data_IF_625040323487
#
_entry.id   IF_625040323487
#
_cell.length_a   1.000
_cell.length_b   1.000
_cell.length_c   1.000
_cell.angle_alpha   90.00
_cell.angle_beta   90.00
_cell.angle_gamma   90.00
#
_symmetry.space_group_name_H-M   'P 1'
#
loop_
_entity.id
_entity.type
_entity.pdbx_description
1 polymer ?
#
# COMPACT_ATOMS: atom_id res chain seq x y z
N UNK A 1 4.99 -9.58 -0.95
CA UNK A 1 3.87 -10.03 -1.30
C UNK A 1 3.63 -9.94 -2.89
N UNK A 2 3.56 -8.52 -3.48
CA UNK A 2 3.67 -7.93 -5.04
C UNK A 2 4.35 -9.17 -5.72
N UNK A 3 5.62 -9.70 -5.70
CA UNK A 3 6.60 -10.11 -6.57
C UNK A 3 5.89 -11.61 -6.52
N UNK A 4 5.60 -12.18 -5.45
CA UNK A 4 4.92 -13.67 -5.09
C UNK A 4 3.84 -13.43 -5.72
N UNK A 5 3.07 -12.65 -5.91
CA UNK A 5 1.89 -12.81 -6.50
C UNK A 5 1.34 -12.35 -7.78
N UNK A 6 2.22 -11.64 -8.11
CA UNK A 6 2.23 -10.93 -9.60
C UNK A 6 2.98 -10.59 -10.70
N UNK A 7 4.44 -10.73 -10.51
CA UNK A 7 5.88 -10.72 -11.13
C UNK A 7 5.66 -11.77 -12.40
N UNK A 8 5.64 -11.52 -13.42
CA UNK A 8 5.89 -12.92 -14.51
C UNK A 8 4.12 -13.48 -14.76
N UNK A 9 3.25 -12.48 -14.71
CA UNK A 9 1.58 -13.18 -14.48
C UNK A 9 1.04 -12.16 -15.27
N UNK A 10 -0.19 -12.13 -15.74
CA UNK A 10 -0.98 -11.39 -16.70
C UNK A 10 -2.11 -11.17 -15.90
N UNK A 11 -3.24 -10.33 -16.11
CA UNK A 11 -4.06 -9.74 -15.07
C UNK A 11 -5.16 -8.84 -15.93
N UNK A 12 -5.21 -8.94 -17.06
CA UNK A 12 -5.86 -8.43 -18.75
C UNK A 12 -7.26 -8.08 -18.46
N UNK A 13 -7.83 -8.33 -17.38
CA UNK A 13 -9.35 -8.40 -16.63
C UNK A 13 -9.40 -7.45 -15.57
N UNK A 14 -8.13 -7.25 -14.95
CA UNK A 14 -7.95 -6.71 -13.76
C UNK A 14 -6.91 -4.90 -13.61
N UNK A 15 -7.78 -4.35 -13.08
CA UNK A 15 -7.55 -2.68 -12.70
C UNK A 15 -6.99 -2.49 -11.45
N UNK A 16 -6.16 -2.46 -11.60
CA UNK A 16 -4.86 -2.22 -10.02
C UNK A 16 -4.85 0.05 -10.07
N UNK A 17 -5.70 -0.20 -8.59
CA UNK A 17 -5.56 1.14 -8.15
C UNK A 17 -4.81 1.61 -6.89
N UNK A 18 -3.43 2.40 -7.14
CA UNK A 18 -2.49 1.70 -6.16
C UNK A 18 -1.98 3.38 -5.46
N UNK A 19 -1.98 3.19 -4.21
CA UNK A 19 -1.16 4.70 -3.49
C UNK A 19 0.36 3.82 -3.01
N UNK A 20 1.04 2.63 -3.49
CA UNK A 20 2.05 2.06 -2.87
C UNK A 20 2.84 1.89 -4.45
N UNK A 21 4.37 3.00 -4.39
CA UNK A 21 4.96 3.43 -5.41
C UNK A 21 5.78 1.54 -5.88
N UNK A 22 5.85 0.84 -5.44
CA UNK A 22 5.99 -0.48 -5.17
C UNK A 22 5.63 -1.37 -6.30
N UNK A 23 4.17 -0.96 -6.66
CA UNK A 23 3.70 -1.52 -7.83
C UNK A 23 4.32 -1.28 -9.15
N UNK A 24 4.49 -0.06 -9.10
CA UNK A 24 5.20 0.21 -10.82
C UNK A 24 6.67 -0.60 -10.93
N UNK A 25 7.14 -0.59 -9.72
CA UNK A 25 8.40 -0.92 -9.93
C UNK A 25 9.17 -2.60 -10.17
N UNK A 26 8.07 -3.25 -9.06
CA UNK A 26 8.09 -4.84 -8.93
C UNK A 26 7.31 -5.72 -10.01
N UNK A 27 6.18 -4.72 -10.12
CA UNK A 27 5.48 -5.50 -11.56
C UNK A 27 5.80 -5.03 -12.84
N UNK A 28 5.55 -6.01 -13.95
CA UNK A 28 5.83 -6.07 -15.03
C UNK A 28 5.03 -5.17 -16.01
N UNK A 29 5.72 -4.34 -16.90
CA UNK A 29 4.56 -3.18 -17.80
C UNK A 29 3.60 -3.96 -18.38
N UNK A 30 2.48 -4.01 -19.09
CA UNK A 30 0.98 -4.59 -19.31
C UNK A 30 0.92 -5.45 -18.53
N UNK A 31 1.40 -6.35 -17.32
CA UNK A 31 0.67 -7.47 -16.13
C UNK A 31 -0.88 -7.17 -15.99
N UNK A 32 -1.43 -5.53 -15.95
CA UNK A 32 -2.97 -5.43 -15.93
C UNK A 32 -3.36 -4.89 -16.80
N UNK A 33 -4.80 -4.74 -17.14
CA UNK A 33 -5.40 -4.02 -17.84
C UNK A 33 -5.22 -2.50 -17.67
N UNK A 34 -4.90 -1.94 -17.03
CA UNK A 34 -4.41 -0.95 -16.16
C UNK A 34 -3.84 -0.39 -15.03
N UNK A 35 -3.40 -0.05 -14.77
CA UNK A 35 -2.69 0.41 -13.01
C UNK A 35 -2.50 2.06 -13.07
N UNK A 36 -3.36 2.49 -11.64
CA UNK A 36 -3.51 3.99 -11.88
C UNK A 36 -2.67 4.06 -10.63
N UNK A 37 -1.75 4.54 -10.53
CA UNK A 37 -0.83 4.94 -9.70
C UNK A 37 -0.94 6.52 -8.79
N UNK A 38 -1.97 6.56 -7.77
CA UNK A 38 -2.33 7.65 -7.04
C UNK A 38 -1.25 8.49 -6.83
N UNK A 39 0.03 7.66 -6.21
CA UNK A 39 1.25 8.45 -5.46
C UNK A 39 1.93 9.50 -6.57
N UNK A 40 1.38 9.24 -7.81
CA UNK A 40 2.22 10.10 -8.72
C UNK A 40 1.12 11.07 -8.77
N UNK A 41 -0.21 11.22 -8.43
CA UNK A 41 -0.98 12.71 -8.62
C UNK A 41 -1.46 13.10 -7.52
N UNK A 42 -2.03 12.18 -6.38
CA UNK A 42 -2.43 12.92 -5.23
C UNK A 42 -1.67 12.70 -3.77
N UNK A 43 -0.04 12.65 -4.33
CA UNK A 43 0.59 12.92 -2.94
C UNK A 43 0.45 13.99 -2.01
N UNK A 44 0.94 14.03 -0.82
CA UNK A 44 0.72 14.77 0.34
C UNK A 44 2.33 15.31 0.55
N UNK A 45 2.95 16.15 0.19
CA UNK A 45 4.16 16.12 0.79
C UNK A 45 4.48 16.90 2.25
N UNK A 46 3.53 16.87 3.04
CA UNK A 46 3.70 17.27 4.36
C UNK A 46 3.30 15.93 5.31
N UNK A 47 2.44 15.20 4.67
CA UNK A 47 2.35 13.93 5.50
C UNK A 47 3.21 13.13 5.02
N UNK A 48 3.98 12.88 4.13
CA UNK A 48 5.15 11.93 2.95
C UNK A 48 4.48 10.73 2.80
N UNK A 49 2.54 10.78 1.95
CA UNK A 49 1.94 9.64 2.01
C UNK A 49 0.41 10.67 1.39
N UNK A 50 -0.02 9.30 0.78
CA UNK A 50 -1.44 9.97 0.32
C UNK A 50 -2.35 9.76 1.31
N UNK A 51 -3.38 10.24 1.17
CA UNK A 51 -4.60 10.61 2.50
C UNK A 51 -5.84 9.49 1.76
N UNK A 52 -6.36 8.29 2.74
CA UNK A 52 -7.11 7.75 2.56
C UNK A 52 -8.34 7.93 1.68
N UNK A 53 -9.11 9.01 2.14
CA UNK A 53 -9.70 9.85 1.42
C UNK A 53 -9.77 9.68 0.14
N UNK A 54 -8.78 10.48 -0.61
CA UNK A 54 -8.47 10.88 -1.76
C UNK A 54 -8.08 9.33 -2.79
N UNK A 55 -7.64 8.51 -2.05
CA UNK A 55 -7.67 6.79 -2.42
C UNK A 55 -9.17 6.66 -2.88
N UNK A 56 -10.08 6.90 -1.59
CA UNK A 56 -11.04 6.55 -2.34
C UNK A 56 -12.02 6.95 -3.36
N UNK A 57 -11.90 8.37 -3.23
CA UNK A 57 -13.03 9.50 -4.29
C UNK A 57 -12.28 9.27 -5.51
N UNK A 58 -11.10 9.01 -5.90
CA UNK A 58 -10.55 8.29 -7.51
C UNK A 58 -10.59 7.00 -7.66
N UNK A 59 -10.96 5.88 -6.46
CA UNK A 59 -11.55 4.80 -6.47
C UNK A 59 -12.48 4.76 -7.07
N UNK A 60 -13.66 5.58 -6.58
CA UNK A 60 -15.41 5.24 -6.79
C UNK A 60 -15.47 6.02 -8.01
N UNK A 61 -14.71 6.96 -8.41
CA UNK A 61 -14.58 7.85 -10.04
C UNK A 61 -13.75 6.50 -11.23
N UNK A 62 -13.08 5.40 -10.78
CA UNK A 62 -12.18 4.73 -11.65
C UNK A 62 -13.38 3.67 -11.42
N UNK A 63 -13.70 3.07 -11.16
CA UNK A 63 -14.90 1.88 -10.51
C UNK A 63 -16.05 2.33 -11.76
N UNK A 64 -16.36 3.41 -11.75
CA UNK A 64 -17.51 3.56 -12.82
C UNK A 64 -17.19 3.46 -13.94
N UNK A 65 -15.64 3.96 -14.51
CA UNK A 65 -15.44 3.53 -15.39
C UNK A 65 -15.17 2.04 -15.91
N UNK A 66 -14.79 1.29 -14.88
CA UNK A 66 -14.58 0.40 -15.34
C UNK A 66 -15.34 -1.29 -14.60
N UNK A 67 -16.63 -1.37 -15.24
CA UNK A 67 -18.02 -1.96 -15.11
C UNK A 67 -17.22 -3.32 -14.99
N UNK A 68 -16.74 -3.40 -16.09
CA UNK A 68 -16.62 -5.25 -16.46
C UNK A 68 -15.30 -5.42 -15.70
N UNK A 69 -14.75 -4.70 -15.16
CA UNK A 69 -13.21 -5.39 -14.45
C UNK A 69 -13.42 -5.56 -13.36
N UNK A 70 -12.50 -6.52 -12.72
CA UNK A 70 -12.17 -6.80 -11.42
C UNK A 70 -11.10 -5.69 -10.74
N UNK A 71 -11.02 -5.06 -9.29
CA UNK A 71 -10.19 -3.58 -9.32
C UNK A 71 -9.55 -4.40 -7.58
N UNK A 72 -8.38 -4.02 -7.51
CA UNK A 72 -7.90 -4.00 -6.57
C UNK A 72 -7.81 -2.64 -6.36
N UNK A 73 -7.94 -2.08 -4.83
CA UNK A 73 -7.57 -0.45 -4.35
C UNK A 73 -6.75 -1.19 -3.37
N UNK A 74 -5.43 -0.30 -3.33
CA UNK A 74 -4.48 -0.10 -2.01
C UNK A 74 -4.04 0.88 -2.02
N UNK A 75 -4.94 0.57 -0.33
CA UNK A 75 -4.49 2.10 0.71
C UNK A 75 -2.86 2.23 1.17
N UNK A 76 -2.43 3.06 1.67
CA UNK A 76 -0.88 2.71 2.24
C UNK A 76 -1.36 2.34 3.65
N UNK A 77 -2.30 2.76 4.30
CA UNK A 77 -2.54 3.09 5.43
C UNK A 77 -2.89 1.11 6.18
N UNK A 78 -2.34 0.48 7.21
CA UNK A 78 -1.24 1.45 8.36
C UNK A 78 -0.19 1.65 7.70
N UNK A 79 0.93 1.59 6.90
CA UNK A 79 2.02 2.04 7.08
C UNK A 79 2.66 2.89 7.23
N UNK A 80 3.79 3.34 7.55
CA UNK A 80 4.02 4.74 8.15
C UNK A 80 4.51 5.74 6.83
N UNK A 81 4.88 7.02 6.85
CA UNK A 81 4.64 7.78 7.91
C UNK A 81 2.77 7.68 9.06
N UNK A 82 2.66 7.57 9.98
CA UNK A 82 1.40 7.66 10.48
C UNK A 82 0.79 8.99 10.22
N UNK A 83 -0.56 9.31 9.61
CA UNK A 83 -0.68 10.52 9.29
C UNK A 83 -1.78 11.08 9.94
N UNK A 84 -1.94 10.26 11.12
CA UNK A 84 -2.94 10.85 12.34
C UNK A 84 -2.74 12.01 13.15
N UNK A 85 -2.95 11.85 14.47
CA UNK A 85 -2.81 13.35 15.53
C UNK A 85 -1.39 12.84 15.96
N UNK A 86 -1.10 11.65 15.77
CA UNK A 86 0.25 10.74 16.61
C UNK A 86 0.62 10.33 15.42
N UNK A 87 1.82 11.47 15.04
CA UNK A 87 3.43 11.10 14.36
C UNK A 87 4.12 10.35 15.35
N UNK A 88 5.08 9.54 14.74
CA UNK A 88 5.85 9.29 15.60
C UNK A 88 6.74 8.56 13.95
N UNK A 89 7.89 8.31 14.08
CA UNK A 89 8.92 8.08 13.74
C UNK A 89 9.33 9.48 12.34
N UNK A 90 10.22 9.31 11.40
CA UNK A 90 10.26 10.05 10.43
C UNK A 90 9.32 10.18 9.21
N UNK A 91 9.26 10.93 8.44
CA UNK A 91 8.84 10.59 7.03
C UNK A 91 9.26 9.35 6.13
N UNK A 92 8.66 8.53 6.04
CA UNK A 92 8.95 7.50 4.61
C UNK A 92 9.92 8.35 3.67
N UNK A 93 11.73 8.20 3.77
CA UNK A 93 12.13 8.66 2.81
C UNK A 93 12.40 7.14 2.22
N UNK A 94 12.20 7.10 0.99
CA UNK A 94 12.23 5.63 0.17
C UNK A 94 13.83 6.18 -0.28
N UNK A 95 14.44 4.67 -1.18
CA UNK A 95 15.79 4.35 -1.68
C UNK A 95 16.02 3.89 -2.90
N UNK A 96 16.40 4.19 -4.03
CA UNK A 96 16.14 3.31 -5.20
C UNK A 96 17.99 2.79 -5.91
N UNK A 97 18.06 1.39 -5.45
CA UNK A 97 19.48 1.49 -6.06
C UNK A 97 19.31 0.42 -7.21
N UNK A 98 18.70 0.98 -8.56
CA UNK A 98 18.36 0.39 -9.99
C UNK A 98 17.73 -0.12 -9.65
N UNK A 99 17.24 -1.80 -9.66
CA UNK A 99 16.09 -2.64 -9.54
C UNK A 99 15.07 -3.00 -7.67
N UNK A 100 15.97 -2.14 -7.05
CA UNK A 100 16.00 -2.61 -5.39
C UNK A 100 15.57 -1.41 -4.99
N UNK A 101 14.03 -0.52 -4.48
CA UNK A 101 13.79 -0.19 -3.68
C UNK A 101 13.61 -0.87 -2.42
N UNK A 102 14.69 -0.04 -1.38
CA UNK A 102 14.75 0.27 -0.34
C UNK A 102 14.10 1.15 0.68
N UNK A 103 13.76 0.83 1.92
CA UNK A 103 13.37 2.07 2.76
C UNK A 103 14.57 3.11 2.98
N UNK A 104 14.88 4.21 2.41
CA UNK A 104 15.69 4.92 3.05
C UNK A 104 15.50 5.63 4.15
N UNK A 105 16.47 5.44 5.38
CA UNK A 105 16.10 5.80 6.57
C UNK A 105 16.90 7.16 6.82
N UNK A 106 16.38 7.98 6.09
CA UNK A 106 17.11 9.56 6.20
C UNK A 106 16.71 10.37 7.53
N UNK A 107 15.64 9.58 8.28
CA UNK A 107 15.17 9.62 9.78
C UNK A 107 14.64 8.25 10.39
N UNK A 108 14.68 8.32 11.66
CA UNK A 108 14.08 6.65 12.60
C UNK A 108 12.89 6.90 12.45
N UNK A 109 12.38 5.29 11.94
CA UNK A 109 11.06 4.82 11.67
C UNK A 109 10.75 4.58 13.15
N UNK A 110 9.41 4.44 13.00
CA UNK A 110 8.74 3.79 14.81
C UNK A 110 9.34 2.73 15.03
N UNK A 111 9.66 1.66 14.29
CA UNK A 111 10.43 0.49 14.38
C UNK A 111 11.78 0.23 14.72
N UNK A 112 12.34 1.37 14.53
CA UNK A 112 13.68 1.84 14.87
C UNK A 112 13.50 2.34 15.95
N UNK A 113 12.45 3.33 16.38
CA UNK A 113 12.91 4.10 17.66
C UNK A 113 12.01 3.00 18.80
N UNK A 114 11.33 1.90 18.07
CA UNK A 114 10.53 1.05 19.38
C UNK A 114 12.29 0.05 20.10
N UNK A 115 12.36 -0.16 18.74
CA UNK A 115 13.79 -1.35 18.43
C UNK A 115 14.89 -0.87 19.77
N UNK A 116 14.85 0.66 19.56
CA UNK A 116 15.91 1.20 20.29
C UNK A 116 15.48 1.77 21.94
N UNK A 117 14.82 1.66 22.25
CA UNK A 117 13.67 1.88 22.93
C UNK A 117 13.42 3.74 23.14
N UNK A 118 13.68 4.64 22.52
CA UNK A 118 13.67 5.54 21.98
C UNK A 118 11.67 5.87 22.29
N UNK A 119 10.87 5.06 22.40
CA UNK A 119 9.71 5.41 22.19
C UNK A 119 8.89 3.85 22.68
N UNK A 120 7.82 3.89 23.40
CA UNK A 120 6.96 2.91 23.94
C UNK A 120 5.85 2.07 22.78
N UNK A 121 6.06 0.35 23.33
CA UNK A 121 4.77 0.06 22.56
C UNK A 121 3.55 0.38 22.36
N UNK A 122 3.53 1.05 23.49
CA UNK A 122 1.89 2.14 23.66
C UNK A 122 1.52 2.98 22.76
N UNK A 123 3.10 3.69 22.73
CA UNK A 123 2.71 5.32 21.79
C UNK A 123 2.59 4.50 20.26
N UNK A 124 3.46 3.72 20.06
CA UNK A 124 3.65 3.38 18.65
C UNK A 124 2.48 2.39 18.03
N UNK A 125 2.02 1.94 18.79
CA UNK A 125 0.62 1.12 18.90
C UNK A 125 -1.07 1.77 18.55
N UNK A 126 -0.78 2.93 19.48
CA UNK A 126 -1.78 3.71 19.58
C UNK A 126 -1.47 4.57 17.80
N UNK A 127 -0.38 5.08 17.56
CA UNK A 127 0.06 5.63 16.17
C UNK A 127 -0.50 4.84 14.92
N UNK A 128 -0.46 3.84 15.39
CA UNK A 128 -0.51 2.64 14.47
C UNK A 128 -1.91 2.27 14.07
N UNK A 129 -2.93 1.87 15.09
CA UNK A 129 -4.15 1.92 15.50
C UNK A 129 -4.85 3.43 15.00
N UNK A 130 -4.24 4.68 15.19
CA UNK A 130 -5.36 5.48 14.74
C UNK A 130 -5.11 5.54 13.11
N UNK A 131 -3.82 5.33 12.49
CA UNK A 131 -3.49 5.27 10.80
C UNK A 131 -4.01 4.35 10.75
N UNK A 132 -4.65 2.96 10.70
CA UNK A 132 -5.19 1.84 10.31
C UNK A 132 -6.78 2.49 10.68
N UNK A 133 -6.82 3.10 11.18
CA UNK A 133 -8.50 3.77 11.35
C UNK A 133 -8.66 4.62 10.39
N UNK A 134 -8.38 5.58 9.99
CA UNK A 134 -7.86 6.38 8.60
C UNK A 134 -8.07 5.49 7.49
N UNK A 135 -7.28 4.99 7.60
CA UNK A 135 -7.58 3.63 5.83
C UNK A 135 -9.02 3.33 5.69
N UNK A 136 -9.19 2.29 7.17
CA UNK A 136 -9.87 1.60 7.31
C UNK A 136 -11.65 2.37 7.33
N UNK A 137 -11.68 3.66 7.71
CA UNK A 137 -12.82 4.45 7.39
C UNK A 137 -13.11 4.57 6.27
N UNK A 138 -12.35 4.92 5.52
CA UNK A 138 -12.33 5.21 4.19
C UNK A 138 -12.89 3.86 3.21
N UNK A 139 -12.08 2.88 3.35
CA UNK A 139 -12.22 1.84 2.72
C UNK A 139 -13.78 1.34 2.89
N UNK A 140 -14.14 1.50 4.50
CA UNK A 140 -15.62 1.45 4.78
C UNK A 140 -16.82 1.84 4.13
N UNK A 141 -16.47 3.34 3.83
CA UNK A 141 -17.60 3.83 2.93
C UNK A 141 -17.23 3.70 1.49
N UNK A 142 -16.08 3.25 0.96
CA UNK A 142 -15.86 3.01 -0.35
C UNK A 142 -16.59 2.00 -0.66
N UNK A 143 -16.90 0.46 0.17
CA UNK A 143 -17.54 -0.73 -0.18
C UNK A 143 -19.00 -0.44 -0.20
N UNK A 144 -19.37 0.05 0.14
CA UNK A 144 -20.90 0.82 0.27
C UNK A 144 -21.30 1.36 -1.86
N UNK A 145 -20.36 1.88 -1.96
CA UNK A 145 -20.60 2.00 -3.29
C UNK A 145 -19.79 1.19 -4.28
N UNK A 146 -19.37 0.67 -4.29
CA UNK A 146 -18.75 -0.61 -5.20
C UNK A 146 -20.02 -1.92 -5.27
N UNK A 147 -20.00 -2.16 -6.66
CA UNK A 147 -21.28 -3.52 -7.12
C UNK A 147 -20.46 -4.08 -7.22
N UNK A 148 -21.17 -6.11 -6.41
CA UNK A 148 -20.48 -7.15 -6.74
C UNK A 148 -20.19 -7.78 -5.19
N UNK A 149 -19.21 -8.80 -5.09
CA UNK A 149 -18.51 -9.35 -3.95
C UNK A 149 -17.36 -8.61 -3.40
N UNK A 150 -16.91 -7.70 -2.95
CA UNK A 150 -15.73 -7.28 -2.07
C UNK A 150 -15.42 -7.90 -0.54
N UNK A 151 -13.42 -7.38 -1.20
CA UNK A 151 -13.03 -8.32 -0.06
C UNK A 151 -12.38 -7.02 0.72
N UNK A 152 -12.64 -6.79 1.90
CA UNK A 152 -11.19 -6.43 2.57
C UNK A 152 -10.60 -7.19 3.31
N UNK A 153 -8.61 -6.74 3.07
CA UNK A 153 -7.54 -7.79 3.25
C UNK A 153 -6.30 -7.19 3.48
N UNK A 154 -5.54 -7.38 3.80
CA UNK A 154 -4.19 -6.88 4.14
C UNK A 154 -3.46 -7.99 3.15
N UNK A 155 -2.27 -7.31 2.73
CA UNK A 155 -1.14 -8.15 2.59
C UNK A 155 0.41 -8.71 2.96
N UNK A 156 0.17 -7.87 4.45
CA UNK A 156 0.97 -8.55 5.47
C UNK A 156 0.89 -8.07 6.85
N UNK A 157 0.75 -8.48 7.86
CA UNK A 157 0.99 -8.42 9.51
C UNK A 157 1.61 -7.19 9.63
N UNK A 158 2.22 -6.55 10.98
CA UNK A 158 3.81 -5.67 10.95
C UNK A 158 3.51 -6.63 12.78
N UNK A 159 4.86 -6.70 12.65
CA UNK A 159 5.90 -6.70 14.48
C UNK A 159 6.03 -6.09 15.24
N UNK A 160 5.83 -5.29 16.66
CA UNK A 160 5.54 -4.27 17.79
C UNK A 160 7.03 -4.97 18.68
N UNK A 161 7.52 -5.98 18.49
CA UNK A 161 9.36 -6.78 19.38
C UNK A 161 8.85 -8.05 19.98
N UNK A 162 7.94 -8.99 18.72
CA UNK A 162 8.02 -10.02 19.39
C UNK A 162 8.86 -11.03 18.56
N UNK A 163 8.83 -11.89 19.27
CA UNK A 163 10.44 -13.24 19.00
C UNK A 163 9.58 -13.72 17.81
N UNK A 164 10.91 -13.49 17.19
CA UNK A 164 10.65 -14.15 15.62
C UNK A 164 11.68 -15.80 15.55
N UNK A 165 12.64 -15.67 16.50
CA UNK A 165 13.29 -17.12 17.09
C UNK A 165 14.12 -16.87 18.35
N UNK A 166 14.37 -17.98 18.95
CA UNK A 166 14.91 -17.50 20.50
C UNK A 166 15.84 -16.22 20.60
N UNK A 167 15.45 -15.54 21.51
CA UNK A 167 16.15 -14.20 21.68
C UNK A 167 16.50 -13.33 20.75
N UNK A 168 15.35 -13.08 19.50
CA UNK A 168 15.65 -12.71 18.57
C UNK A 168 14.16 -12.05 18.35
N UNK A 169 14.23 -10.53 18.72
CA UNK A 169 12.90 -9.65 18.19
C UNK A 169 13.19 -9.51 16.92
N UNK A 170 11.78 -9.10 16.13
CA UNK A 170 11.77 -8.26 15.29
C UNK A 170 11.03 -7.07 15.03
N UNK A 171 10.86 -6.29 14.44
CA UNK A 171 9.91 -5.08 14.79
C UNK A 171 9.28 -4.53 12.65
N UNK A 172 8.10 -4.33 12.78
CA UNK A 172 7.94 -4.28 11.05
C UNK A 172 7.45 -5.56 10.50
N UNK A 173 8.03 -5.32 9.19
CA UNK A 173 7.90 -6.78 8.55
C UNK A 173 9.09 -6.91 7.55
N UNK A 174 10.28 -7.67 8.25
CA UNK A 174 11.26 -8.25 7.71
C UNK A 174 11.31 -8.86 6.32
N UNK A 175 11.35 -8.68 5.41
CA UNK A 175 11.26 -9.26 4.22
C UNK A 175 11.96 -11.21 4.49
N UNK A 176 11.14 -12.33 4.58
CA UNK A 176 11.78 -13.49 4.71
C UNK A 176 11.49 -13.99 6.12
N UNK A 177 11.21 -13.39 7.09
CA UNK A 177 10.62 -13.24 8.34
C UNK A 177 8.72 -14.38 8.37
N UNK A 178 7.96 -15.29 8.51
CA UNK A 178 7.00 -15.93 7.63
C UNK A 178 5.98 -16.95 9.64
N UNK A 179 5.97 -15.38 10.94
CA UNK A 179 5.68 -15.35 11.64
C UNK A 179 3.93 -15.09 11.64
N UNK A 180 3.59 -16.13 12.24
CA UNK A 180 1.69 -15.87 12.20
C UNK A 180 1.35 -14.76 12.57
N UNK A 181 1.74 -13.43 12.90
CA UNK A 181 1.79 -11.74 13.24
C UNK A 181 2.00 -11.05 11.68
N UNK A 182 2.98 -11.89 11.21
CA UNK A 182 3.31 -10.92 9.84
C UNK A 182 2.28 -11.69 8.62
N UNK A 183 2.00 -13.71 8.72
CA UNK A 183 1.00 -13.56 7.53
C UNK A 183 -0.25 -13.74 7.41
N UNK A 184 -0.79 -13.82 8.96
CA UNK A 184 -2.45 -14.21 9.06
C UNK A 184 -2.48 -12.39 9.34
N UNK A 185 -3.29 -12.43 8.15
CA UNK A 185 -3.98 -11.44 7.54
C UNK A 185 -5.72 -11.14 7.38
N UNK A 186 -6.84 -10.53 8.09
CA UNK A 186 -7.90 -10.47 7.70
C UNK A 186 -8.04 -10.76 6.07
N UNK A 187 -9.68 -11.62 6.41
CA UNK A 187 -10.36 -11.44 5.17
C UNK A 187 -11.88 -11.38 5.70
N UNK A 188 -11.95 -10.26 5.55
CA UNK A 188 -13.56 -9.78 5.21
C UNK A 188 -14.70 -9.51 3.90
N UNK A 189 -15.41 -10.36 4.07
CA UNK A 189 -16.00 -10.12 2.58
C UNK A 189 -17.68 -9.27 2.86
N UNK A 190 -17.98 -8.82 1.67
CA UNK A 190 -18.81 -8.11 1.34
C UNK A 190 -20.16 -8.44 0.04
N UNK A 191 -21.17 -7.85 0.02
CA UNK A 191 -21.56 -8.68 -1.02
C UNK A 191 -22.62 -7.48 -1.27
N UNK A 192 -22.74 -6.78 -2.55
CA UNK A 192 -23.63 -5.60 -2.84
C UNK A 192 -24.51 -6.02 -4.37
N UNK A 193 -25.41 -6.24 -4.45
CA UNK A 193 -26.37 -6.97 -5.28
C UNK A 193 -25.19 -8.30 -6.21
N UNK A 194 -25.54 -8.21 -7.87
CA UNK A 194 -24.72 -9.36 -8.14
C UNK A 194 -23.17 -9.33 -8.85
N UNK A 195 -22.91 -10.50 -8.74
CA UNK A 195 -21.53 -9.91 -9.40
C UNK A 195 -21.21 -9.67 -10.93
N UNK A 196 -19.93 -8.85 -10.75
CA UNK A 196 -19.63 -8.17 -12.31
C UNK A 196 -19.48 -9.51 -13.20
N UNK A 197 -19.76 -8.74 -14.29
CA UNK A 197 -19.76 -9.77 -15.83
C UNK A 197 -18.13 -9.20 -16.05
N UNK A 198 -17.22 -9.89 -15.62
CA UNK A 198 -15.74 -9.73 -15.40
C UNK A 198 -15.12 -9.80 -17.36
N UNK A 199 -14.55 -9.20 -18.31
CA UNK A 199 -13.78 -8.82 -19.37
C UNK A 199 -12.61 -8.82 -19.65
N UNK A 200 -12.11 -9.70 -20.02
CA UNK A 200 -10.26 -9.54 -20.76
C UNK A 200 -10.68 -8.73 -22.12
N UNK A 201 -9.28 -7.82 -21.84
CA UNK A 201 -8.84 -7.16 -22.50
C UNK A 201 -7.72 -6.60 -22.70
N UNK A 202 -6.89 -6.27 -24.26
CA UNK A 202 -5.46 -5.97 -24.33
C UNK A 202 -5.41 -4.64 -23.24
N UNK A 203 -4.07 -5.27 -22.57
CA UNK A 203 -3.62 -3.55 -21.19
C UNK A 203 -3.84 -2.51 -22.09
N UNK A 204 -4.20 -1.82 -21.38
CA UNK A 204 -3.95 -0.01 -22.05
C UNK A 204 -2.37 0.89 -22.10
N UNK A 205 -2.39 1.19 -22.98
CA UNK A 205 -0.98 1.72 -22.82
C UNK A 205 -0.64 2.38 -21.64
N UNK A 206 0.55 2.90 -20.84
CA UNK A 206 0.25 3.90 -19.89
C UNK A 206 0.63 5.15 -20.39
N UNK A 207 -0.41 6.31 -19.30
CA UNK A 207 -0.66 7.14 -19.81
C UNK A 207 0.70 8.35 -19.58
N UNK A 208 1.48 8.45 -18.90
CA UNK A 208 2.89 8.73 -18.49
C UNK A 208 3.93 8.18 -18.38
N UNK A 209 5.08 8.61 -18.93
CA UNK A 209 6.56 8.24 -19.95
C UNK A 209 6.91 7.91 -18.23
N UNK A 210 7.07 6.76 -17.21
CA UNK A 210 7.62 6.35 -16.27
C UNK A 210 9.13 7.11 -15.80
N UNK A 211 9.71 7.33 -16.52
CA UNK A 211 11.38 7.65 -16.46
C UNK A 211 11.31 8.75 -15.94
N UNK A 212 11.00 9.90 -16.31
CA UNK A 212 11.61 11.29 -15.72
C UNK A 212 10.74 11.87 -14.52
N UNK A 213 9.27 11.04 -14.23
CA UNK A 213 8.89 11.68 -13.40
C UNK A 213 9.01 11.02 -11.95
N UNK A 214 9.06 9.48 -12.06
CA UNK A 214 9.29 8.56 -10.99
C UNK A 214 10.63 9.17 -10.64
N UNK A 215 11.73 9.48 -11.59
CA UNK A 215 13.08 10.16 -10.97
C UNK A 215 12.97 11.55 -10.34
N UNK A 216 12.29 12.45 -10.98
CA UNK A 216 11.78 13.56 -9.68
C UNK A 216 10.78 13.63 -8.38
N UNK A 217 10.50 12.67 -8.36
CA UNK A 217 9.82 12.45 -7.23
C UNK A 217 10.61 11.70 -6.40
N UNK A 218 11.27 10.45 -6.97
CA UNK A 218 12.38 9.69 -5.99
C UNK A 218 13.03 10.71 -5.40
N UNK A 219 13.56 11.66 -5.92
CA UNK A 219 14.98 12.85 -5.24
C UNK A 219 14.05 13.43 -3.86
N UNK A 220 12.89 13.80 -4.30
CA UNK A 220 12.26 14.40 -3.42
C UNK A 220 11.83 13.04 -1.94
N UNK A 221 11.23 12.17 -2.49
CA UNK A 221 11.53 11.08 -1.24
C UNK A 221 12.98 10.93 -0.92
N UNK A 222 14.13 11.38 -1.38
CA UNK A 222 15.40 11.04 -0.84
C UNK A 222 15.93 10.20 -1.50
N UNK A 223 15.20 10.34 -3.16
CA UNK A 223 16.29 9.08 -3.97
C UNK A 223 17.35 9.69 -4.80
N UNK A 224 18.15 10.59 -4.79
CA UNK A 224 19.69 10.41 -5.45
C UNK A 224 20.16 11.54 -4.98
#
# INVERSE_FOLDING_TARGET
WLKENFKGKEFHDTVYITSNPFVDIIIDEGAFYRIHSLWQTEWDEKLGSIRPEEVRKKSEKLCEDYQDKRIIIHFMQPHYPFIGNRQLGGKSAWEVEGERVRIGHNEETPWDALERGNTSKEEVWAAYKENLELGLNEAEKLKDNLKGKTVISSDHGNLLGEEVFPLVDDYGHTPGVLVEKNVKVPWVEFQNGERKKVKENTPEKPSVDKNEEIKGKLEDLGYM
#
